data_IF_663956348957
#
_entry.id   IF_663956348957
#
_cell.length_a   1.000
_cell.length_b   1.000
_cell.length_c   1.000
_cell.angle_alpha   90.00
_cell.angle_beta   90.00
_cell.angle_gamma   90.00
#
_symmetry.space_group_name_H-M   'P 1'
#
loop_
_entity.id
_entity.type
_entity.pdbx_description
1 polymer ?
#
# COMPACT_ATOMS: atom_id res chain seq x y z
N UNK A 1 -7.80 53.04 0.52
CA UNK A 1 -7.76 51.80 -0.94
C UNK A 1 -6.67 50.98 -0.46
N UNK A 2 -7.07 50.08 0.45
CA UNK A 2 -7.62 48.89 0.60
C UNK A 2 -7.36 47.99 -0.23
N UNK A 3 -6.33 47.24 -0.33
CA UNK A 3 -5.69 46.16 -0.88
C UNK A 3 -5.77 45.02 0.18
N UNK A 4 -6.99 43.98 0.56
CA UNK A 4 -7.37 42.92 1.53
C UNK A 4 -6.79 42.13 1.06
N UNK A 5 -5.71 41.28 2.32
CA UNK A 5 -5.37 39.79 2.20
C UNK A 5 -6.40 39.16 1.53
N UNK A 6 -5.76 38.25 0.23
CA UNK A 6 -6.34 37.32 0.27
C UNK A 6 -5.97 35.96 0.90
N UNK A 7 -6.97 35.70 1.55
CA UNK A 7 -6.81 34.23 2.33
C UNK A 7 -6.45 33.47 1.83
N UNK A 8 -5.42 32.92 3.12
CA UNK A 8 -4.72 31.85 4.24
C UNK A 8 -5.74 30.68 3.88
N UNK A 9 -6.00 29.57 3.40
CA UNK A 9 -6.60 28.62 3.03
C UNK A 9 -5.82 27.68 4.64
N UNK A 10 -6.30 28.05 5.79
CA UNK A 10 -6.17 26.99 6.75
C UNK A 10 -6.88 25.54 6.07
N UNK A 11 -6.35 24.61 5.77
CA UNK A 11 -7.16 23.02 6.07
C UNK A 11 -6.07 21.89 5.64
N UNK A 12 -6.37 21.63 6.96
CA UNK A 12 -5.99 20.42 7.74
C UNK A 12 -5.22 19.15 6.65
N UNK A 13 -3.86 18.92 6.54
CA UNK A 13 -2.60 17.68 6.76
C UNK A 13 -3.34 16.69 6.86
N UNK A 14 -3.60 15.76 5.42
CA UNK A 14 -2.99 14.88 4.98
C UNK A 14 -3.72 14.21 3.05
N UNK A 15 -4.66 15.65 3.10
CA UNK A 15 -4.88 15.70 1.76
C UNK A 15 -3.44 16.75 0.92
N UNK A 16 -2.63 16.76 1.52
CA UNK A 16 -1.48 17.75 1.03
C UNK A 16 -0.93 17.44 -0.67
N UNK A 17 -0.77 15.87 -0.50
CA UNK A 17 -0.16 15.95 -1.87
C UNK A 17 -0.96 15.53 -2.83
N UNK A 18 -2.27 15.51 -2.93
CA UNK A 18 -2.90 15.47 -3.61
C UNK A 18 -3.92 16.77 -4.46
N UNK A 19 -4.13 17.79 -2.89
CA UNK A 19 -4.50 19.48 -3.28
C UNK A 19 -3.15 19.60 -4.15
N UNK A 20 -1.65 19.88 -3.49
CA UNK A 20 -0.60 20.56 -4.30
C UNK A 20 -0.90 20.15 -5.80
N UNK A 21 -0.98 18.99 -5.98
CA UNK A 21 -1.23 19.12 -7.56
C UNK A 21 -2.40 19.66 -8.19
N UNK A 22 -3.73 19.32 -7.64
CA UNK A 22 -4.72 19.59 -7.99
C UNK A 22 -4.85 21.14 -8.02
N UNK A 23 -4.19 22.04 -7.04
CA UNK A 23 -4.13 23.37 -7.06
C UNK A 23 -3.15 24.15 -7.93
N UNK A 24 -1.94 23.17 -8.30
CA UNK A 24 -1.14 23.41 -9.32
C UNK A 24 -1.83 23.84 -10.44
N UNK A 25 -2.41 22.75 -11.13
CA UNK A 25 -3.08 22.85 -12.14
C UNK A 25 -4.65 23.20 -12.39
N UNK A 26 -5.14 23.40 -11.55
CA UNK A 26 -6.35 24.46 -11.36
C UNK A 26 -5.84 26.33 -11.33
N UNK A 27 -4.52 26.32 -10.81
CA UNK A 27 -4.14 27.83 -11.09
C UNK A 27 -3.38 27.77 -12.36
N UNK A 28 -2.41 26.83 -12.81
CA UNK A 28 -2.34 26.62 -14.44
C UNK A 28 -3.13 27.05 -15.20
N UNK A 29 -4.37 26.70 -15.34
CA UNK A 29 -5.22 26.88 -16.03
C UNK A 29 -5.99 28.16 -15.98
N UNK A 30 -6.28 28.95 -14.42
CA UNK A 30 -6.93 29.68 -14.70
C UNK A 30 -5.90 31.12 -14.67
N UNK A 31 -4.47 31.11 -14.72
CA UNK A 31 -3.73 31.75 -15.20
C UNK A 31 -4.10 31.52 -16.68
N UNK A 32 -3.49 30.62 -17.51
CA UNK A 32 -4.28 30.42 -18.94
C UNK A 32 -5.41 30.79 -19.01
N UNK A 33 -6.13 30.93 -18.64
CA UNK A 33 -7.69 31.38 -19.01
C UNK A 33 -7.48 33.26 -18.92
N UNK A 34 -6.68 34.29 -17.43
CA UNK A 34 -6.30 35.68 -17.13
C UNK A 34 -5.74 35.86 -18.14
N UNK A 35 -4.46 35.12 -18.80
CA UNK A 35 -3.95 35.68 -19.78
C UNK A 35 -4.93 35.78 -20.99
N UNK A 36 -5.54 35.17 -21.20
CA UNK A 36 -6.06 35.53 -22.67
C UNK A 36 -7.42 36.91 -22.35
N UNK A 37 -8.46 37.03 -21.06
CA UNK A 37 -8.68 37.97 -21.12
C UNK A 37 -8.04 39.42 -20.68
N UNK A 38 -7.16 39.27 -20.00
CA UNK A 38 -6.26 40.58 -20.03
C UNK A 38 -5.76 41.11 -20.93
N UNK A 39 -5.03 40.17 -21.69
CA UNK A 39 -3.74 40.62 -22.77
C UNK A 39 -2.61 40.84 -22.42
N UNK A 40 -2.73 40.17 -21.03
CA UNK A 40 -1.47 40.30 -20.23
C UNK A 40 -0.33 39.48 -20.29
N UNK A 41 0.62 39.06 -20.82
CA UNK A 41 1.19 37.69 -21.06
C UNK A 41 1.81 37.80 -20.02
N UNK A 42 2.43 38.21 -19.33
CA UNK A 42 3.34 38.56 -17.46
C UNK A 42 2.86 37.65 -17.03
N UNK A 43 1.72 37.50 -16.79
CA UNK A 43 0.93 36.40 -15.99
C UNK A 43 1.32 34.82 -16.00
N UNK A 44 2.48 33.98 -15.24
CA UNK A 44 2.89 33.40 -14.89
C UNK A 44 2.41 32.65 -14.03
N UNK A 45 2.18 31.29 -13.97
CA UNK A 45 2.03 30.33 -12.84
C UNK A 45 3.99 30.51 -12.12
N UNK A 46 3.57 30.25 -10.93
CA UNK A 46 4.67 29.73 -10.27
C UNK A 46 5.45 28.29 -10.60
N UNK A 47 4.30 27.62 -10.98
CA UNK A 47 5.16 25.95 -11.74
C UNK A 47 5.42 25.78 -13.15
N UNK A 48 4.77 27.57 -14.08
CA UNK A 48 5.48 27.30 -15.13
C UNK A 48 6.55 27.85 -15.20
N UNK A 49 7.44 28.48 -14.18
CA UNK A 49 8.63 28.88 -14.50
C UNK A 49 9.44 28.23 -13.98
N UNK A 50 9.07 27.17 -13.26
CA UNK A 50 9.62 25.53 -12.75
C UNK A 50 10.13 25.15 -14.57
N UNK A 51 11.92 25.49 -14.63
CA UNK A 51 12.49 24.79 -15.46
C UNK A 51 12.85 23.69 -15.20
N UNK A 52 12.39 22.59 -16.11
CA UNK A 52 11.83 21.16 -16.14
C UNK A 52 13.17 20.52 -15.88
N UNK A 53 14.47 20.80 -15.44
CA UNK A 53 15.70 20.43 -15.91
C UNK A 53 15.31 18.79 -15.24
N UNK A 54 15.53 17.84 -16.14
CA UNK A 54 15.77 15.94 -16.13
C UNK A 54 16.31 15.52 -15.31
N UNK A 55 17.44 15.94 -14.82
CA UNK A 55 18.49 15.86 -13.74
C UNK A 55 18.18 16.05 -12.14
N UNK A 56 17.75 17.19 -12.17
CA UNK A 56 17.12 17.49 -10.69
C UNK A 56 15.72 16.79 -10.51
N UNK A 57 15.10 16.23 -11.39
CA UNK A 57 14.23 15.19 -11.34
C UNK A 57 14.32 14.21 -10.70
N UNK A 58 14.92 13.52 -11.15
CA UNK A 58 16.15 11.75 -11.69
C UNK A 58 16.71 11.96 -9.70
N UNK A 59 17.11 13.15 -9.44
CA UNK A 59 18.27 13.49 -8.46
C UNK A 59 17.02 13.47 -7.05
N UNK A 60 15.76 14.78 -7.25
CA UNK A 60 14.92 14.58 -6.41
C UNK A 60 13.91 13.34 -6.17
N UNK A 61 13.81 12.80 -7.26
CA UNK A 61 12.97 11.46 -7.16
C UNK A 61 13.79 10.86 -7.10
N UNK A 62 14.27 9.86 -7.16
CA UNK A 62 15.30 8.78 -6.74
C UNK A 62 16.37 9.16 -5.65
N UNK A 63 17.17 9.89 -6.10
CA UNK A 63 17.97 9.81 -4.51
C UNK A 63 17.76 10.44 -3.54
N UNK A 64 16.64 11.16 -2.73
CA UNK A 64 16.12 11.42 -2.16
C UNK A 64 15.67 10.12 -1.07
N UNK A 65 14.53 9.09 -1.93
CA UNK A 65 14.74 8.21 -1.35
C UNK A 65 15.24 7.16 -0.82
N UNK A 66 16.36 6.64 -1.44
CA UNK A 66 17.63 6.15 -1.10
C UNK A 66 18.66 7.01 0.05
N UNK A 67 18.83 8.21 -0.05
CA UNK A 67 19.21 8.78 1.33
C UNK A 67 18.66 8.48 2.26
N UNK A 68 16.73 8.75 2.73
CA UNK A 68 16.10 8.40 3.73
C UNK A 68 16.29 7.30 3.86
N UNK A 69 16.54 6.15 3.14
CA UNK A 69 16.31 4.60 3.69
C UNK A 69 17.83 4.42 3.92
N UNK A 70 19.15 5.29 4.03
CA UNK A 70 20.32 5.17 4.64
C UNK A 70 20.66 5.51 5.90
N UNK A 71 20.42 7.15 5.92
CA UNK A 71 19.85 8.14 6.74
C UNK A 71 18.98 7.99 7.93
N UNK A 72 17.79 7.49 7.52
CA UNK A 72 16.96 7.62 8.73
C UNK A 72 17.00 5.83 9.23
N UNK A 73 17.22 4.93 9.71
CA UNK A 73 17.50 3.79 10.32
C UNK A 73 15.90 3.19 10.43
N UNK A 74 14.95 3.79 11.14
CA UNK A 74 13.67 3.31 11.24
C UNK A 74 13.09 3.17 9.83
N UNK A 75 13.59 4.00 9.28
CA UNK A 75 12.97 3.23 7.45
C UNK A 75 13.80 2.10 6.89
N UNK A 76 15.12 2.18 7.39
CA UNK A 76 15.92 0.85 6.73
C UNK A 76 14.74 -0.32 7.12
N UNK A 77 14.96 -0.63 8.80
CA UNK A 77 14.01 -1.58 9.09
C UNK A 77 12.93 -1.82 8.63
N UNK A 78 12.02 -0.99 8.51
CA UNK A 78 10.38 -1.10 7.89
C UNK A 78 10.74 -1.45 6.91
N UNK A 79 11.54 -0.89 6.02
CA UNK A 79 11.80 -1.57 4.40
C UNK A 79 12.33 -3.13 4.23
N UNK A 80 13.09 -3.00 5.19
CA UNK A 80 13.92 -4.61 5.48
C UNK A 80 12.81 -5.63 5.99
N UNK A 81 12.36 -5.07 6.65
CA UNK A 81 10.92 -6.15 7.24
C UNK A 81 10.30 -6.32 6.21
N UNK A 82 9.78 -5.41 5.43
CA UNK A 82 8.85 -5.69 4.41
C UNK A 82 9.40 -6.46 3.59
N UNK A 83 10.51 -6.57 2.90
CA UNK A 83 11.02 -6.96 1.71
C UNK A 83 10.96 -8.65 2.24
N UNK A 84 11.24 -9.36 3.50
CA UNK A 84 11.43 -9.87 4.29
C UNK A 84 10.06 -10.65 4.10
N UNK A 85 9.06 -10.51 4.67
CA UNK A 85 7.40 -10.85 4.26
C UNK A 85 7.26 -10.74 3.07
N UNK A 86 7.56 -10.08 1.83
CA UNK A 86 7.49 -9.93 0.76
C UNK A 86 8.05 -11.44 -0.18
N UNK A 87 9.57 -11.70 0.56
CA UNK A 87 9.98 -12.68 0.47
C UNK A 87 9.10 -13.87 0.63
N UNK A 88 9.28 -14.12 2.11
CA UNK A 88 7.95 -15.36 2.22
C UNK A 88 6.73 -15.74 1.43
N UNK A 89 6.06 -14.35 1.53
CA UNK A 89 4.83 -14.45 0.56
C UNK A 89 4.66 -15.20 -1.32
N UNK A 90 6.07 -14.75 -2.08
CA UNK A 90 6.33 -15.16 -2.93
C UNK A 90 6.35 -16.57 -2.84
N UNK A 91 7.97 -16.95 -1.92
CA UNK A 91 7.78 -18.15 -2.07
C UNK A 91 6.91 -19.09 -1.08
N UNK A 92 6.26 -18.60 -0.19
CA UNK A 92 4.63 -19.45 -0.34
C UNK A 92 3.43 -19.69 -1.57
N UNK A 93 3.39 -18.82 -2.50
CA UNK A 93 2.69 -18.82 -3.50
C UNK A 93 3.33 -19.95 -4.61
N UNK A 94 5.00 -20.16 -4.48
CA UNK A 94 5.22 -21.09 -5.61
C UNK A 94 5.47 -22.26 -4.57
N UNK A 95 5.73 -22.31 -3.62
CA UNK A 95 6.01 -23.60 -2.85
C UNK A 95 4.18 -24.41 -2.72
N UNK A 96 3.40 -23.49 -2.83
CA UNK A 96 2.02 -24.28 -2.83
C UNK A 96 1.98 -25.32 -3.43
N UNK A 97 1.88 -24.74 -4.59
CA UNK A 97 2.19 -25.87 -5.38
C UNK A 97 3.07 -27.07 -6.00
N UNK A 98 4.09 -26.81 -5.48
CA UNK A 98 5.20 -27.70 -5.39
C UNK A 98 5.01 -28.97 -4.15
N UNK A 99 4.03 -28.79 -3.08
CA UNK A 99 3.74 -29.44 -1.92
C UNK A 99 3.27 -30.63 -2.59
N UNK A 100 1.88 -29.74 -3.61
CA UNK A 100 0.62 -30.99 -3.97
C UNK A 100 1.21 -31.18 -5.34
N UNK A 101 1.63 -31.44 -5.77
CA UNK A 101 2.63 -31.94 -6.92
C UNK A 101 4.01 -32.97 -6.12
N UNK A 102 4.91 -32.92 -5.37
CA UNK A 102 5.80 -33.52 -4.62
C UNK A 102 5.34 -34.84 -3.93
N UNK A 103 4.54 -34.05 -2.61
CA UNK A 103 3.97 -35.24 -1.84
C UNK A 103 2.73 -35.95 -2.05
N UNK A 104 1.84 -35.32 -2.50
CA UNK A 104 0.68 -35.77 -2.99
C UNK A 104 0.25 -36.78 -4.45
N UNK A 105 1.50 -36.50 -5.10
CA UNK A 105 1.36 -36.68 -6.40
C UNK A 105 0.53 -36.17 -7.21
N UNK A 106 -0.42 -34.93 -7.07
CA UNK A 106 -1.47 -34.54 -7.91
C UNK A 106 -0.81 -34.09 -9.49
N UNK A 107 -1.75 -34.19 -10.31
CA UNK A 107 -1.47 -33.71 -11.59
C UNK A 107 -1.22 -31.96 -12.01
N UNK A 108 -0.03 -31.50 -12.45
CA UNK A 108 -0.09 -29.96 -12.62
C UNK A 108 -0.82 -28.94 -12.60
N UNK A 109 -2.00 -29.69 -13.99
CA UNK A 109 -3.00 -28.72 -13.96
C UNK A 109 -4.08 -28.75 -12.17
N UNK A 110 -4.44 -29.85 -11.61
CA UNK A 110 -4.83 -30.17 -10.19
C UNK A 110 -3.91 -29.52 -9.08
N UNK A 111 -2.96 -29.23 -9.00
CA UNK A 111 -1.88 -28.96 -7.85
C UNK A 111 -2.49 -27.29 -7.89
N UNK A 112 -2.63 -26.54 -8.40
CA UNK A 112 -3.17 -25.16 -8.24
C UNK A 112 -4.41 -25.07 -7.79
N UNK A 113 -5.49 -25.99 -7.53
CA UNK A 113 -6.81 -25.48 -7.01
C UNK A 113 -6.45 -25.07 -5.91
N UNK A 114 -5.83 -25.67 -4.76
CA UNK A 114 -5.43 -25.92 -3.82
C UNK A 114 -5.29 -24.53 -3.29
N UNK A 115 -4.45 -23.52 -4.06
CA UNK A 115 -4.44 -22.20 -3.92
C UNK A 115 -5.76 -21.17 -4.18
N UNK A 116 -6.55 -21.91 -4.51
CA UNK A 116 -7.87 -20.88 -4.71
C UNK A 116 -8.65 -20.64 -3.81
N UNK A 117 -7.84 -21.43 -2.02
CA UNK A 117 -8.59 -21.71 -0.74
C UNK A 117 -7.81 -20.14 -0.01
N UNK A 118 -6.39 -20.54 -0.67
CA UNK A 118 -6.00 -18.80 -0.11
C UNK A 118 -6.50 -17.49 -0.89
N UNK A 119 -7.13 -17.42 -1.97
CA UNK A 119 -7.73 -16.30 -2.62
C UNK A 119 -8.79 -16.17 -1.76
N UNK A 120 -9.71 -17.29 -1.64
CA UNK A 120 -10.93 -16.98 -0.78
C UNK A 120 -10.37 -16.58 0.71
N UNK A 121 -9.23 -16.91 1.37
CA UNK A 121 -8.78 -16.17 2.69
C UNK A 121 -8.55 -14.58 1.79
N UNK A 122 -7.85 -14.15 1.11
CA UNK A 122 -7.75 -12.66 0.89
C UNK A 122 -8.84 -11.98 0.61
N UNK A 123 -10.09 -12.71 0.07
CA UNK A 123 -11.30 -12.13 -0.36
C UNK A 123 -11.48 -11.97 1.05
N UNK A 124 -11.81 -12.67 1.97
CA UNK A 124 -12.93 -12.26 3.11
C UNK A 124 -12.21 -11.39 3.98
N UNK A 125 -10.51 -11.62 4.28
CA UNK A 125 -9.83 -10.38 5.09
C UNK A 125 -10.10 -8.96 4.19
N UNK A 126 -10.38 -9.17 3.19
CA UNK A 126 -10.67 -7.61 2.32
C UNK A 126 -11.92 -7.40 2.52
N UNK A 127 -13.28 -8.21 2.47
CA UNK A 127 -14.31 -7.88 3.61
C UNK A 127 -14.38 -7.02 4.78
N UNK A 128 -13.51 -8.11 5.19
CA UNK A 128 -13.43 -7.50 6.93
C UNK A 128 -12.93 -5.94 6.99
N UNK A 129 -11.57 -5.84 6.06
CA UNK A 129 -10.75 -4.63 6.20
C UNK A 129 -11.62 -3.10 5.56
N UNK A 130 -13.13 -3.80 4.84
CA UNK A 130 -13.96 -3.27 4.33
C UNK A 130 -14.80 -2.28 5.16
N UNK A 131 -15.34 -3.33 6.27
CA UNK A 131 -16.57 -2.69 6.98
C UNK A 131 -15.53 -2.45 8.64
N UNK A 132 -14.54 -2.83 8.70
CA UNK A 132 -13.55 -2.16 9.30
C UNK A 132 -13.15 -0.15 9.13
N UNK A 133 -13.26 -0.18 7.68
CA UNK A 133 -12.83 1.22 6.73
C UNK A 133 -13.89 2.07 8.13
N UNK A 134 -15.74 1.97 8.04
CA UNK A 134 -15.77 3.69 8.62
C UNK A 134 -15.35 4.11 10.24
N UNK A 135 -15.21 2.80 10.84
CA UNK A 135 -14.77 2.96 11.73
C UNK A 135 -13.75 3.60 11.98
N UNK A 136 -12.25 3.11 11.26
CA UNK A 136 -11.19 4.46 10.72
C UNK A 136 -11.75 6.09 10.68
N UNK A 137 -12.31 5.78 9.65
CA UNK A 137 -12.81 7.49 8.84
C UNK A 137 -13.71 8.06 10.70
N UNK A 138 -14.21 7.28 11.02
CA UNK A 138 -14.88 7.83 12.62
C UNK A 138 -13.78 8.76 13.28
N UNK A 139 -12.66 7.70 13.68
CA UNK A 139 -11.70 8.09 14.61
C UNK A 139 -11.07 9.29 13.86
N UNK A 140 -10.84 9.42 12.12
CA UNK A 140 -10.27 10.29 11.78
C UNK A 140 -10.69 12.05 12.10
N UNK A 141 -11.96 11.66 11.72
CA UNK A 141 -12.75 13.08 11.77
C UNK A 141 -12.76 13.26 13.09
N UNK A 142 -12.30 12.67 14.61
CA UNK A 142 -12.42 12.54 15.81
C UNK A 142 -11.18 13.58 16.39
N UNK A 143 -10.16 13.11 15.09
CA UNK A 143 -9.20 13.57 14.96
C UNK A 143 -8.98 14.65 14.31
N UNK A 144 -9.51 15.61 13.65
CA UNK A 144 -9.51 16.64 12.53
C UNK A 144 -8.75 16.41 11.82
N UNK A 145 -9.02 15.20 10.92
CA UNK A 145 -8.73 14.77 10.08
C UNK A 145 -7.40 14.55 9.54
N UNK A 146 -6.61 14.72 10.77
CA UNK A 146 -4.74 14.39 10.83
C UNK A 146 -5.25 12.53 11.09
N UNK A 147 -4.18 12.10 9.96
CA UNK A 147 -4.48 10.43 10.20
C UNK A 147 -3.12 10.25 10.97
N UNK A 148 -3.20 9.20 11.95
CA UNK A 148 -2.73 8.50 12.66
C UNK A 148 -2.05 7.17 12.08
N UNK A 149 -0.93 6.97 11.57
CA UNK A 149 -0.34 5.49 10.69
C UNK A 149 -0.46 4.37 12.01
N UNK A 150 -0.36 4.71 13.51
CA UNK A 150 -0.49 3.87 14.22
C UNK A 150 -1.89 3.09 14.65
N UNK A 151 -3.02 3.69 13.87
CA UNK A 151 -4.23 3.29 14.15
C UNK A 151 -4.25 1.90 13.33
N UNK A 152 -3.82 1.66 12.18
CA UNK A 152 -3.81 0.73 11.27
C UNK A 152 -2.83 -0.52 11.81
N UNK A 153 -2.15 -0.47 12.73
CA UNK A 153 -0.86 -1.24 13.37
C UNK A 153 -1.65 -2.34 13.92
N UNK A 154 -2.78 -2.53 14.70
CA UNK A 154 -3.70 -3.75 15.07
C UNK A 154 -3.69 -4.85 13.99
N UNK A 155 -4.34 -4.06 12.93
CA UNK A 155 -5.03 -5.10 12.00
C UNK A 155 -3.96 -5.53 11.10
N UNK A 156 -2.50 -5.20 11.28
CA UNK A 156 -1.18 -5.74 10.47
C UNK A 156 -0.37 -6.89 11.51
N UNK A 157 -0.64 -6.45 13.01
CA UNK A 157 -0.33 -7.45 14.29
C UNK A 157 -1.12 -8.82 14.18
N UNK A 158 -2.74 -8.52 13.75
CA UNK A 158 -3.57 -9.81 13.95
C UNK A 158 -3.31 -10.76 12.45
N UNK A 159 -3.33 -9.78 11.40
CA UNK A 159 -2.53 -10.05 10.39
C UNK A 159 -1.44 -11.48 10.13
N UNK A 160 -0.53 -10.71 10.67
CA UNK A 160 1.31 -10.90 10.64
C UNK A 160 1.05 -13.11 11.76
N UNK A 161 0.04 -12.84 12.87
CA UNK A 161 -0.33 -13.97 13.74
C UNK A 161 -0.73 -15.26 12.42
N UNK A 162 -2.13 -14.55 12.04
CA UNK A 162 -2.77 -15.50 11.39
C UNK A 162 -1.57 -16.04 9.75
N UNK A 163 -0.91 -15.07 9.51
CA UNK A 163 -0.51 -15.48 8.43
C UNK A 163 1.26 -16.60 9.08
N UNK A 164 1.90 -16.32 9.99
CA UNK A 164 3.35 -17.22 10.49
C UNK A 164 2.35 -18.77 10.65
N UNK A 165 1.08 -18.86 11.56
CA UNK A 165 -0.20 -19.51 12.50
C UNK A 165 -0.56 -20.70 10.86
N UNK A 166 -0.39 -20.29 10.08
CA UNK A 166 -0.88 -20.60 8.88
C UNK A 166 0.02 -21.02 8.16
N UNK A 167 1.36 -20.61 7.72
CA UNK A 167 2.64 -21.18 7.50
C UNK A 167 2.91 -22.29 8.18
N UNK A 168 3.30 -22.68 9.44
CA UNK A 168 3.37 -23.44 10.38
C UNK A 168 2.25 -24.90 10.51
N UNK A 169 0.89 -24.62 9.99
CA UNK A 169 0.25 -25.57 9.72
C UNK A 169 0.56 -26.08 8.37
N UNK A 170 0.77 -25.21 7.29
CA UNK A 170 0.88 -26.09 6.07
C UNK A 170 2.28 -26.28 5.94
N UNK A 171 3.25 -25.89 6.54
CA UNK A 171 4.44 -27.07 7.31
C UNK A 171 4.08 -28.57 7.44
N UNK A 172 3.67 -28.28 8.50
CA UNK A 172 3.05 -29.51 9.24
C UNK A 172 2.47 -30.57 8.68
N UNK A 173 1.13 -29.68 8.08
CA UNK A 173 0.00 -30.84 7.17
C UNK A 173 0.81 -31.09 5.74
N UNK A 174 1.73 -30.39 5.14
CA UNK A 174 2.08 -30.70 3.98
C UNK A 174 3.22 -31.30 4.15
N UNK A 175 4.38 -31.75 4.61
CA UNK A 175 5.26 -32.72 5.20
C UNK A 175 4.56 -34.39 5.09
N UNK A 176 3.55 -34.56 5.16
CA UNK A 176 3.16 -35.96 5.78
C UNK A 176 2.22 -36.46 4.37
N UNK A 177 2.22 -37.19 3.61
CA UNK A 177 1.58 -37.66 2.61
C UNK A 177 0.31 -38.64 3.21
N UNK A 178 0.37 -38.91 4.81
CA UNK A 178 -1.10 -39.74 5.30
C UNK A 178 -2.27 -38.75 5.81
N UNK A 179 -1.60 -37.34 5.63
CA UNK A 179 -2.58 -36.55 5.98
C UNK A 179 -3.33 -35.95 4.86
N UNK A 180 -4.57 -35.94 5.20
CA UNK A 180 -6.11 -35.83 4.14
C UNK A 180 -5.29 -33.66 3.18
N UNK A 181 -5.04 -33.92 1.85
CA UNK A 181 -4.80 -32.33 1.44
C UNK A 181 -5.56 -31.67 1.27
N UNK A 182 -6.43 -31.73 2.55
CA UNK A 182 -7.69 -30.32 2.27
C UNK A 182 -6.96 -29.67 3.94
N UNK A 183 -6.52 -30.36 4.51
CA UNK A 183 -5.97 -29.97 5.85
C UNK A 183 -4.59 -29.19 5.48
N UNK A 184 -4.27 -29.37 4.07
CA UNK A 184 -2.81 -28.62 4.16
C UNK A 184 -3.63 -27.15 2.92
N UNK A 185 -4.62 -27.77 2.84
CA UNK A 185 -5.74 -26.48 2.13
C UNK A 185 -6.54 -25.71 3.14
N UNK A 186 -7.01 -25.84 4.14
CA UNK A 186 -7.49 -24.94 4.94
C UNK A 186 -5.90 -24.39 6.06
N UNK A 187 -4.66 -25.18 5.78
CA UNK A 187 -3.27 -24.18 6.24
C UNK A 187 -2.82 -23.14 5.59
N UNK A 188 -2.99 -22.92 4.23
CA UNK A 188 -2.86 -22.15 3.21
C UNK A 188 -4.50 -20.71 3.32
N UNK A 189 -5.62 -21.24 3.69
CA UNK A 189 -6.82 -20.14 3.47
C UNK A 189 -6.57 -19.49 4.81
N UNK A 190 -5.68 -20.13 6.08
CA UNK A 190 -5.51 -19.39 7.11
C UNK A 190 -4.17 -18.32 6.97
N UNK A 191 -4.01 -18.44 6.20
CA UNK A 191 -1.90 -18.08 5.87
C UNK A 191 -3.32 -16.72 4.74
N UNK A 192 -3.88 -17.47 3.99
CA UNK A 192 -4.76 -15.90 3.21
C UNK A 192 -5.78 -15.00 3.70
N UNK A 193 -5.78 -15.42 4.65
CA UNK A 193 -6.66 -14.34 6.24
C UNK A 193 -5.63 -13.38 6.42
N UNK A 194 -4.44 -14.20 6.96
CA UNK A 194 -3.46 -13.37 7.52
C UNK A 194 -2.88 -11.67 6.23
N UNK A 195 -2.63 -12.07 5.23
CA UNK A 195 -2.24 -11.80 3.66
C UNK A 195 -3.53 -10.42 4.11
#
# INVERSE_FOLDING_TARGET
>A
MSYRNVGFCRCGTELDLCTRNQCSSYLAKKAAKLRRLTKNYAIHAKQEEAEVNLGEMVERYFMRPFRMLVVEPIVLLMSLYSAFIYGLLYLFLTAYPQIFQGVYGMRPGISGLPELGAVLGWIITGIVMTLHAPNYTRKLVANNNMPVPEWRMPEAMVGAVLFAGGMFWLGWSGYRKEIHWIVATIGGFVTGLGI
#
